data_IF_704590123344
#
_entry.id   IF_704590123344
#
_cell.length_a   1.000
_cell.length_b   1.000
_cell.length_c   1.000
_cell.angle_alpha   90.00
_cell.angle_beta   90.00
_cell.angle_gamma   90.00
#
_symmetry.space_group_name_H-M   'P 1'
#
loop_
_entity.id
_entity.type
_entity.pdbx_description
1 polymer ?
#
# COMPACT_ATOMS: atom_id res chain seq x y z
N UNK A 1 42.08 43.90 -27.80
CA UNK A 1 42.12 43.85 -26.95
C UNK A 1 40.86 43.60 -25.96
N UNK A 2 41.34 42.26 -24.95
CA UNK A 2 41.03 41.87 -23.95
C UNK A 2 39.92 41.77 -23.35
N UNK A 3 40.10 40.84 -23.23
CA UNK A 3 38.83 39.25 -22.52
C UNK A 3 39.25 40.14 -20.82
N UNK A 4 38.52 39.35 -20.00
CA UNK A 4 38.94 38.16 -19.65
C UNK A 4 38.11 37.51 -19.15
N UNK A 5 37.83 36.01 -19.06
CA UNK A 5 36.98 34.92 -18.91
C UNK A 5 37.49 34.16 -17.41
N UNK A 6 37.15 34.48 -16.58
CA UNK A 6 37.73 33.64 -15.54
C UNK A 6 36.86 33.85 -14.47
N UNK A 7 35.59 33.23 -14.73
CA UNK A 7 34.74 32.89 -13.45
C UNK A 7 34.17 31.44 -12.69
N UNK A 8 34.21 30.64 -14.18
CA UNK A 8 34.23 29.66 -13.95
C UNK A 8 34.31 28.23 -13.08
N UNK A 9 35.34 28.62 -12.88
CA UNK A 9 36.41 27.19 -12.27
C UNK A 9 36.35 27.02 -10.69
N UNK A 10 35.60 28.86 -10.04
CA UNK A 10 35.74 28.92 -8.75
C UNK A 10 34.55 28.49 -8.40
N UNK A 11 33.72 28.21 -8.78
CA UNK A 11 32.48 27.74 -8.53
C UNK A 11 32.51 26.37 -7.88
N UNK A 12 33.02 25.55 -9.21
CA UNK A 12 33.39 24.32 -9.14
C UNK A 12 33.64 23.77 -8.35
N UNK A 13 34.80 24.21 -7.76
CA UNK A 13 35.83 23.65 -6.88
C UNK A 13 35.85 24.34 -5.26
N UNK A 14 34.53 25.25 -5.17
CA UNK A 14 34.00 24.94 -3.81
C UNK A 14 33.02 24.02 -3.35
N UNK A 15 32.16 23.83 -4.56
CA UNK A 15 31.33 22.74 -4.21
C UNK A 15 32.14 21.25 -4.09
N UNK A 16 32.86 21.25 -4.48
CA UNK A 16 33.85 19.70 -4.52
C UNK A 16 34.74 19.98 -2.89
N UNK A 17 34.73 20.99 -2.36
CA UNK A 17 35.19 20.61 -1.19
C UNK A 17 34.44 21.33 0.24
N UNK A 18 33.51 21.55 0.11
CA UNK A 18 32.52 21.38 0.90
C UNK A 18 32.11 20.26 1.07
N UNK A 19 31.76 19.32 0.25
CA UNK A 19 31.36 17.65 0.57
C UNK A 19 32.84 17.19 1.10
N UNK A 20 33.81 17.33 1.15
CA UNK A 20 34.65 16.57 2.05
C UNK A 20 34.80 16.68 3.74
N UNK A 21 34.12 17.83 3.69
CA UNK A 21 34.03 18.51 5.14
C UNK A 21 33.92 17.32 6.31
N UNK A 22 34.41 17.10 7.25
CA UNK A 22 34.11 15.70 8.02
C UNK A 22 32.76 16.26 8.57
N UNK A 23 32.36 17.61 9.04
CA UNK A 23 30.52 17.38 9.28
C UNK A 23 29.75 17.14 8.42
N UNK A 24 29.74 17.50 6.71
CA UNK A 24 29.34 16.53 5.91
C UNK A 24 29.45 15.16 5.70
N UNK A 25 30.33 14.72 5.49
CA UNK A 25 30.83 12.86 5.76
C UNK A 25 30.23 12.30 7.34
N UNK A 26 29.64 13.07 8.23
CA UNK A 26 29.35 12.35 9.51
C UNK A 26 27.75 12.61 8.90
N UNK A 27 27.70 13.91 8.25
CA UNK A 27 25.64 13.80 8.04
C UNK A 27 25.38 12.74 7.28
N UNK A 28 26.59 12.76 6.34
CA UNK A 28 26.50 11.99 5.01
C UNK A 28 25.98 9.99 5.41
N UNK A 29 27.08 9.85 6.44
CA UNK A 29 27.04 8.51 7.48
C UNK A 29 25.77 8.55 8.02
N UNK A 30 25.06 9.28 8.79
CA UNK A 30 24.01 9.25 9.46
C UNK A 30 22.65 9.23 8.70
N UNK A 31 22.75 10.05 7.39
CA UNK A 31 21.55 9.96 6.60
C UNK A 31 21.59 8.57 5.78
N UNK A 32 22.75 8.34 5.42
CA UNK A 32 23.16 6.35 4.77
C UNK A 32 22.10 5.22 5.97
N UNK A 33 22.83 5.64 7.06
CA UNK A 33 22.18 4.91 8.12
C UNK A 33 20.75 4.27 8.46
N UNK A 34 20.09 6.29 8.03
CA UNK A 34 19.00 6.13 8.29
C UNK A 34 18.10 5.76 7.55
N UNK A 35 18.77 5.79 5.94
CA UNK A 35 18.10 5.07 4.84
C UNK A 35 18.19 3.75 4.83
N UNK A 36 18.62 2.95 5.32
CA UNK A 36 19.22 1.65 5.51
C UNK A 36 18.30 1.09 6.84
N UNK A 37 18.21 1.81 7.70
CA UNK A 37 17.55 1.53 8.98
C UNK A 37 15.92 1.08 8.55
N UNK A 38 15.54 2.47 8.12
CA UNK A 38 14.44 2.75 7.34
C UNK A 38 13.99 1.66 6.25
N UNK A 39 14.85 0.97 5.34
CA UNK A 39 14.81 -0.04 4.94
C UNK A 39 14.26 -1.12 5.52
N UNK A 40 15.29 -1.46 6.23
CA UNK A 40 15.28 -2.97 6.57
C UNK A 40 14.07 -3.08 7.92
N UNK A 41 13.64 -1.79 8.66
CA UNK A 41 12.03 -2.22 9.05
C UNK A 41 10.95 -1.89 8.22
N UNK A 42 11.06 -1.42 7.51
CA UNK A 42 9.85 -1.21 6.14
C UNK A 42 9.72 -2.64 5.50
N UNK A 43 10.64 -2.99 5.27
CA UNK A 43 10.75 -4.42 4.64
C UNK A 43 10.87 -5.69 5.57
N UNK A 44 11.06 -5.85 6.65
CA UNK A 44 11.14 -7.16 7.55
C UNK A 44 10.42 -6.54 8.44
N UNK A 45 10.15 -5.66 9.23
CA UNK A 45 9.29 -5.20 10.44
C UNK A 45 7.38 -4.90 10.49
N UNK A 46 7.91 -4.04 8.90
CA UNK A 46 6.12 -3.18 8.66
C UNK A 46 5.23 -4.66 8.04
N UNK A 47 5.71 -5.56 7.09
CA UNK A 47 4.75 -6.56 6.72
C UNK A 47 4.21 -7.58 7.79
N UNK A 48 5.11 -8.40 8.65
CA UNK A 48 4.36 -9.27 10.08
C UNK A 48 3.38 -8.81 10.75
N UNK A 49 3.73 -6.80 11.04
CA UNK A 49 2.69 -5.97 11.87
C UNK A 49 1.02 -5.50 11.06
N UNK A 50 1.74 -5.27 10.08
CA UNK A 50 0.44 -4.78 8.78
C UNK A 50 -0.27 -6.32 8.91
N UNK A 51 0.13 -7.28 8.92
CA UNK A 51 -1.04 -8.60 8.70
C UNK A 51 -1.59 -8.51 9.40
N UNK A 52 -0.59 -8.87 10.58
CA UNK A 52 -1.28 -9.34 12.02
C UNK A 52 -2.36 -7.96 12.38
N UNK A 53 -2.38 -7.00 11.85
CA UNK A 53 -3.28 -5.58 12.36
C UNK A 53 -4.17 -6.03 11.44
N UNK A 54 -3.92 -6.34 10.11
CA UNK A 54 -5.38 -6.03 9.29
C UNK A 54 -6.12 -7.30 9.08
N UNK A 55 -5.68 -8.77 9.51
CA UNK A 55 -6.33 -9.79 9.98
C UNK A 55 -6.98 -9.61 11.30
N UNK A 56 -6.61 -9.16 12.35
CA UNK A 56 -7.52 -8.74 13.14
C UNK A 56 -8.90 -7.99 13.22
N UNK A 57 -7.91 -6.47 12.34
CA UNK A 57 -9.51 -5.58 12.75
C UNK A 57 -10.26 -5.84 11.48
N UNK A 58 -9.66 -6.31 9.95
CA UNK A 58 -10.60 -7.05 9.58
C UNK A 58 -12.04 -8.06 9.99
N UNK A 59 -11.16 -9.50 10.32
CA UNK A 59 -11.80 -9.91 11.80
C UNK A 59 -13.03 -9.72 12.27
N UNK A 60 -12.59 -8.73 12.94
CA UNK A 60 -13.28 -7.55 13.96
C UNK A 60 -14.88 -6.99 13.50
N UNK A 61 -14.29 -6.48 12.73
CA UNK A 61 -14.84 -5.62 11.56
C UNK A 61 -16.18 -6.31 11.01
N UNK A 62 -15.56 -7.36 10.25
CA UNK A 62 -16.68 -8.88 9.39
C UNK A 62 -17.01 -9.44 10.27
N UNK A 63 -17.12 -9.48 11.40
CA UNK A 63 -17.11 -10.61 12.35
C UNK A 63 -17.61 -12.19 11.49
N UNK A 64 -16.15 -12.13 11.25
CA UNK A 64 -15.82 -13.43 10.13
C UNK A 64 -14.23 -13.56 10.06
N UNK A 65 -13.88 -14.77 9.89
CA UNK A 65 -12.53 -15.52 9.63
C UNK A 65 -11.75 -14.75 8.51
N UNK A 66 -11.07 -14.12 9.08
CA UNK A 66 -10.13 -13.44 7.92
C UNK A 66 -8.96 -13.74 7.80
N UNK A 67 -8.06 -14.38 6.82
CA UNK A 67 -6.83 -14.90 6.71
C UNK A 67 -5.94 -13.92 5.45
N UNK A 68 -5.02 -13.96 5.63
CA UNK A 68 -3.86 -13.27 4.94
C UNK A 68 -2.69 -14.16 4.92
N UNK A 69 -2.09 -14.81 3.70
CA UNK A 69 -0.86 -15.54 3.89
C UNK A 69 0.55 -15.15 4.02
N UNK A 70 0.59 -13.65 3.23
CA UNK A 70 1.49 -12.92 3.10
C UNK A 70 1.12 -11.84 2.72
N UNK A 71 2.15 -10.71 3.28
CA UNK A 71 2.53 -8.90 2.85
C UNK A 71 3.92 -8.93 2.56
N UNK A 72 3.82 -7.59 1.18
CA UNK A 72 5.58 -7.23 1.02
C UNK A 72 5.33 -6.32 0.84
N UNK A 73 6.31 -5.65 1.39
CA UNK A 73 6.14 -3.98 1.25
C UNK A 73 7.49 -3.83 0.97
N UNK A 74 7.80 -2.86 -0.23
CA UNK A 74 8.88 -2.26 -0.64
C UNK A 74 9.15 -0.96 -0.25
N UNK A 75 9.32 -0.34 0.75
CA UNK A 75 9.50 1.07 0.73
C UNK A 75 10.05 1.80 0.29
N UNK A 76 11.28 1.82 -0.70
CA UNK A 76 11.87 2.48 -1.74
C UNK A 76 10.96 2.30 -3.23
N UNK A 77 10.56 1.20 -3.13
CA UNK A 77 9.66 1.31 -4.36
C UNK A 77 8.16 1.94 -4.61
N UNK A 78 7.66 1.99 -2.86
CA UNK A 78 6.47 2.29 -2.89
C UNK A 78 5.15 1.89 -3.33
N UNK A 79 5.53 0.36 -3.31
CA UNK A 79 4.71 -0.80 -3.23
C UNK A 79 4.25 -1.46 -2.56
N UNK A 80 3.09 -1.75 -2.26
CA UNK A 80 2.56 -3.18 -1.38
C UNK A 80 2.29 -4.36 -2.09
N UNK A 81 2.17 -5.89 -1.63
CA UNK A 81 1.78 -6.69 -2.31
C UNK A 81 1.10 -7.32 -1.40
N UNK A 82 0.05 -8.16 -1.32
CA UNK A 82 -1.12 -8.42 -0.47
C UNK A 82 -0.99 -10.26 -0.98
N UNK A 83 -0.46 -11.45 -0.73
CA UNK A 83 -0.75 -12.44 -1.30
C UNK A 83 -1.97 -13.35 -0.59
N UNK A 84 -2.69 -14.11 -0.65
CA UNK A 84 -3.53 -15.25 -0.08
C UNK A 84 -4.32 -14.86 0.72
N UNK A 85 -5.33 -13.61 0.40
CA UNK A 85 -6.50 -12.87 1.16
C UNK A 85 -7.30 -14.23 0.97
N UNK A 86 -8.36 -14.04 2.13
CA UNK A 86 -9.57 -15.05 2.30
C UNK A 86 -10.32 -14.68 3.27
N UNK A 87 -11.47 -14.57 3.15
CA UNK A 87 -12.60 -14.63 4.20
C UNK A 87 -13.74 -15.50 4.37
N UNK A 88 -13.83 -15.94 5.26
CA UNK A 88 -14.65 -17.63 5.32
C UNK A 88 -15.85 -17.37 6.38
N UNK A 89 -17.13 -17.93 6.00
CA UNK A 89 -18.33 -17.77 6.35
C UNK A 89 -17.96 -18.71 7.96
N UNK A 90 -18.59 -19.10 8.86
CA UNK A 90 -19.36 -19.33 9.63
C UNK A 90 -19.25 -21.28 8.83
N UNK A 91 -18.63 -21.85 9.64
CA UNK A 91 -18.44 -23.25 8.78
C UNK A 91 -17.30 -23.46 8.11
N UNK A 92 -16.20 -22.36 7.69
CA UNK A 92 -14.86 -22.73 7.31
C UNK A 92 -15.20 -22.30 5.81
N UNK A 93 -16.32 -22.07 4.99
CA UNK A 93 -16.45 -21.88 3.40
C UNK A 93 -15.63 -20.57 2.94
N UNK A 94 -14.71 -20.78 2.13
CA UNK A 94 -14.28 -19.28 1.57
C UNK A 94 -15.71 -18.72 0.92
N UNK A 95 -15.99 -17.06 1.30
CA UNK A 95 -16.98 -16.43 0.51
C UNK A 95 -16.83 -15.70 -0.29
N UNK A 96 -15.29 -14.53 0.01
CA UNK A 96 -14.60 -14.09 -0.77
C UNK A 96 -13.04 -14.20 -0.26
N UNK A 97 -12.25 -14.25 -1.76
CA UNK A 97 -10.91 -13.77 -1.58
C UNK A 97 -9.87 -13.75 -2.92
N UNK A 98 -8.97 -13.35 -2.73
CA UNK A 98 -8.02 -13.13 -3.98
C UNK A 98 -6.75 -13.56 -3.90
N UNK A 99 -6.06 -14.14 -4.93
CA UNK A 99 -4.23 -14.78 -4.60
C UNK A 99 -3.48 -13.57 -4.56
N UNK A 100 -3.86 -12.31 -5.66
CA UNK A 100 -2.54 -11.27 -5.40
C UNK A 100 -3.37 -10.00 -5.40
N UNK A 101 -3.23 -9.20 -4.31
CA UNK A 101 -3.44 -7.40 -4.60
C UNK A 101 -2.44 -6.43 -4.51
N UNK A 102 -1.98 -6.19 -5.66
CA UNK A 102 -1.22 -5.38 -5.81
C UNK A 102 -0.85 -4.14 -6.05
N UNK A 103 -0.14 -3.10 -5.33
CA UNK A 103 -0.51 -1.65 -5.24
C UNK A 103 0.89 -0.77 -5.33
N UNK A 104 1.15 0.14 -6.42
CA UNK A 104 1.80 1.06 -6.16
C UNK A 104 1.82 2.67 -6.38
N UNK A 105 2.33 3.35 -5.22
CA UNK A 105 2.12 4.27 -5.08
C UNK A 105 3.08 5.51 -6.04
N UNK A 106 2.80 6.23 -6.39
CA UNK A 106 3.29 7.36 -7.11
C UNK A 106 4.50 7.76 -6.01
N UNK A 107 5.55 8.26 -6.81
CA UNK A 107 6.68 8.74 -5.94
C UNK A 107 6.23 10.79 -5.86
N UNK A 108 5.41 10.75 -7.08
CA UNK A 108 4.62 12.57 -6.30
C UNK A 108 3.75 12.24 -5.40
N UNK A 109 3.30 11.40 -4.82
CA UNK A 109 2.67 11.06 -3.39
C UNK A 109 3.34 11.90 -2.67
N UNK A 110 4.61 11.89 -2.35
CA UNK A 110 5.59 12.06 -1.28
C UNK A 110 5.77 13.90 -1.18
N UNK A 111 5.78 14.22 -2.81
CA UNK A 111 5.73 15.77 -2.59
C UNK A 111 4.38 16.33 -2.76
N UNK A 112 3.45 15.86 -3.10
CA UNK A 112 2.00 16.70 -3.27
C UNK A 112 1.34 16.52 -2.26
N UNK A 113 1.55 15.53 -1.30
CA UNK A 113 0.86 15.06 -0.17
C UNK A 113 -0.29 14.60 -0.25
N UNK A 114 -0.57 13.65 -0.97
CA UNK A 114 -1.37 13.61 -1.78
C UNK A 114 -1.45 11.85 -2.22
N UNK A 115 -2.11 11.12 -2.03
CA UNK A 115 -1.98 9.41 -2.26
C UNK A 115 -2.38 9.65 -3.69
N UNK A 116 -1.03 9.26 -4.07
CA UNK A 116 -1.13 9.02 -6.30
C UNK A 116 -0.94 7.80 -6.29
N UNK A 117 -2.10 6.75 -6.52
CA UNK A 117 -1.84 5.48 -6.49
C UNK A 117 -1.37 5.07 -7.99
N UNK A 118 -0.43 4.80 -8.59
CA UNK A 118 -0.21 4.64 -10.30
C UNK A 118 -0.86 3.16 -10.97
N UNK A 119 -0.82 2.19 -9.75
CA UNK A 119 -1.50 1.06 -10.07
C UNK A 119 -1.80 0.35 -8.88
N UNK A 120 -3.46 -0.36 -9.17
CA UNK A 120 -3.68 -1.42 -8.94
C UNK A 120 -3.87 -3.02 -9.71
N UNK A 121 -3.17 -3.82 -9.19
CA UNK A 121 -3.97 -5.19 -9.54
C UNK A 121 -4.50 -6.32 -9.00
N UNK A 122 -5.56 -6.38 -8.91
CA UNK A 122 -6.15 -7.77 -8.25
C UNK A 122 -6.27 -9.02 -8.75
N UNK A 123 -5.44 -10.15 -8.84
CA UNK A 123 -5.40 -11.15 -9.17
C UNK A 123 -6.16 -12.05 -8.81
N UNK A 124 -7.05 -12.78 -9.23
CA UNK A 124 -7.02 -14.53 -8.85
C UNK A 124 -8.85 -14.01 -7.65
N UNK A 125 -9.60 -12.90 -8.39
CA UNK A 125 -10.56 -12.59 -7.32
C UNK A 125 -11.69 -13.83 -7.19
N UNK A 126 -12.07 -14.11 -6.50
CA UNK A 126 -13.26 -15.13 -5.96
C UNK A 126 -13.93 -14.65 -5.31
N UNK A 127 -15.60 -15.10 -5.56
CA UNK A 127 -16.55 -14.48 -4.77
C UNK A 127 -17.67 -15.65 -4.91
N UNK A 128 -18.00 -16.37 -3.50
CA UNK A 128 -18.82 -17.15 -4.12
C UNK A 128 -20.15 -16.69 -3.01
N UNK A 129 -21.53 -16.54 -3.74
CA UNK A 129 -22.39 -16.01 -2.71
C UNK A 129 -23.52 -17.45 -2.87
N UNK A 130 -23.90 -17.64 -1.43
CA UNK A 130 -24.61 -18.49 -1.43
C UNK A 130 -26.30 -17.90 -0.84
N UNK A 131 -27.24 -18.63 -1.60
CA UNK A 131 -28.44 -18.38 -0.60
C UNK A 131 -28.67 -19.22 0.73
N UNK A 132 -28.90 -17.70 1.60
CA UNK A 132 -29.72 -18.54 2.95
C UNK A 132 -30.60 -18.53 3.33
N UNK A 133 -31.42 -17.63 2.75
CA UNK A 133 -32.90 -17.55 3.05
C UNK A 133 -33.59 -16.91 1.62
N UNK A 134 -35.27 -16.97 1.77
CA UNK A 134 -35.48 -15.90 0.58
C UNK A 134 -35.21 -14.35 0.94
N UNK A 135 -34.17 -14.34 -0.06
CA UNK A 135 -34.30 -12.62 -0.29
C UNK A 135 -33.00 -11.92 0.50
N UNK A 136 -32.10 -13.11 1.06
CA UNK A 136 -30.88 -13.12 1.75
C UNK A 136 -29.72 -14.15 1.25
N UNK A 137 -28.67 -13.42 1.31
CA UNK A 137 -27.10 -14.38 0.55
C UNK A 137 -26.98 -14.11 1.93
N UNK A 138 -25.34 -14.92 1.99
CA UNK A 138 -24.50 -15.22 3.20
C UNK A 138 -23.64 -13.93 2.67
N UNK A 139 -23.48 -12.99 1.88
CA UNK A 139 -22.59 -11.81 1.96
C UNK A 139 -23.03 -10.34 2.22
N UNK A 140 -25.17 -10.48 2.50
CA UNK A 140 -25.42 -9.55 2.50
C UNK A 140 -25.30 -8.72 3.70
N UNK A 141 -24.57 -9.37 5.11
CA UNK A 141 -24.07 -8.60 6.11
C UNK A 141 -23.00 -7.73 5.87
N UNK A 142 -22.14 -8.26 5.14
CA UNK A 142 -20.94 -7.76 4.48
C UNK A 142 -20.99 -6.23 3.41
N UNK A 143 -22.17 -6.70 2.67
CA UNK A 143 -22.57 -5.11 2.10
C UNK A 143 -23.42 -4.41 2.42
N UNK A 144 -24.36 -4.84 3.68
CA UNK A 144 -25.16 -4.00 4.65
C UNK A 144 -23.85 -3.04 5.24
N UNK A 145 -22.67 -3.41 5.99
CA UNK A 145 -21.65 -3.04 6.52
C UNK A 145 -20.63 -1.93 5.39
N UNK A 146 -20.69 -2.44 4.34
CA UNK A 146 -19.83 -1.34 3.75
C UNK A 146 -20.68 -0.49 2.82
N UNK A 147 -21.63 -0.85 2.80
CA UNK A 147 -23.02 0.46 1.99
C UNK A 147 -23.41 1.71 3.18
N UNK A 148 -23.18 1.21 4.56
CA UNK A 148 -23.23 2.34 5.73
C UNK A 148 -22.79 3.39 5.36
N UNK A 149 -23.37 4.41 5.64
CA UNK A 149 -23.18 5.86 5.50
C UNK A 149 -21.82 5.90 6.33
N UNK A 150 -20.64 6.45 6.14
CA UNK A 150 -20.21 6.19 7.77
C UNK A 150 -19.79 7.66 7.86
N UNK A 151 -20.10 8.09 9.10
CA UNK A 151 -20.46 9.42 9.95
C UNK A 151 -18.81 10.10 10.11
N UNK A 152 -17.90 10.25 9.24
CA UNK A 152 -17.16 10.50 9.09
C UNK A 152 -17.06 12.23 9.22
N UNK A 153 -16.63 12.84 10.03
CA UNK A 153 -16.66 14.69 10.10
C UNK A 153 -15.85 14.86 8.45
N UNK A 154 -16.89 15.82 7.74
CA UNK A 154 -16.09 15.72 6.55
C UNK A 154 -14.56 16.38 6.64
N UNK A 155 -13.95 15.75 6.65
CA UNK A 155 -12.31 16.68 6.68
C UNK A 155 -11.82 16.59 5.39
N UNK A 156 -12.30 17.29 4.38
CA UNK A 156 -12.51 17.78 3.18
C UNK A 156 -12.18 16.34 2.14
N UNK A 157 -12.31 16.31 1.28
CA UNK A 157 -12.37 15.37 0.04
C UNK A 157 -10.93 14.72 0.09
N UNK A 158 -10.80 13.52 0.16
CA UNK A 158 -9.59 12.98 0.17
C UNK A 158 -8.74 13.29 -1.28
N UNK A 159 -7.76 14.13 -1.43
CA UNK A 159 -6.54 14.01 -2.51
C UNK A 159 -6.62 12.61 -3.07
N UNK A 160 -7.03 11.78 -3.63
CA UNK A 160 -6.44 10.77 -4.24
C UNK A 160 -6.60 10.59 -5.76
N UNK A 161 -5.25 10.14 -6.22
CA UNK A 161 -5.60 9.79 -7.55
C UNK A 161 -5.50 8.18 -7.83
N UNK A 162 -6.54 7.41 -8.78
CA UNK A 162 -6.11 6.07 -8.93
C UNK A 162 -6.00 6.26 -10.69
N UNK A 163 -4.59 5.30 -11.18
CA UNK A 163 -4.45 5.31 -12.85
C UNK A 163 -4.72 4.43 -13.00
N UNK A 164 -4.26 3.09 -13.02
CA UNK A 164 -4.42 1.70 -13.70
C UNK A 164 -4.90 1.03 -12.81
N UNK A 165 -6.06 0.57 -12.83
CA UNK A 165 -6.61 -0.47 -12.19
C UNK A 165 -6.79 -2.05 -13.06
N UNK A 166 -6.37 -3.06 -12.57
CA UNK A 166 -6.30 -4.21 -13.41
C UNK A 166 -6.65 -5.02 -12.83
N UNK A 167 -8.22 -5.91 -13.37
CA UNK A 167 -8.54 -7.22 -12.18
C UNK A 167 -8.20 -8.48 -13.29
N UNK A 168 -7.72 -9.26 -12.44
CA UNK A 168 -7.31 -10.45 -13.85
C UNK A 168 -7.77 -11.99 -13.09
N UNK A 169 -8.05 -13.40 -13.66
CA UNK A 169 -8.80 -14.25 -13.37
C UNK A 169 -9.86 -13.91 -12.02
N UNK A 170 -10.64 -12.80 -12.45
CA UNK A 170 -12.22 -13.34 -11.33
C UNK A 170 -12.92 -13.88 -11.67
N UNK A 171 -13.39 -14.04 -10.54
CA UNK A 171 -14.72 -15.48 -10.44
C UNK A 171 -15.30 -15.32 -9.53
N UNK A 172 -16.83 -14.97 -10.16
CA UNK A 172 -17.83 -15.48 -9.11
C UNK A 172 -18.23 -16.56 -9.43
N UNK A 173 -19.32 -17.45 -7.91
CA UNK A 173 -20.07 -18.20 -8.64
C UNK A 173 -21.21 -17.90 -7.52
N UNK A 174 -22.24 -19.01 -7.59
CA UNK A 174 -23.59 -18.48 -7.34
C UNK A 174 -24.13 -20.07 -7.09
N UNK A 175 -24.30 -19.95 -5.76
CA UNK A 175 -24.76 -21.11 -5.03
C UNK A 175 -26.46 -21.15 -4.95
N UNK A 176 -27.36 -21.50 -5.30
CA UNK A 176 -28.66 -21.66 -5.39
C UNK A 176 -29.69 -22.33 -4.82
#
# INVERSE_FOLDING_TARGET
MSEPTASSSATVSRLGNALKSPRSQRIGKWLAGIFVVFGVLGYFAAPPLLKSILQKQLSEQLHREVSIEKIDINPYGLSARIGGFSIKADGGREVAGFDELFVNLSSASIFKLAAVVDEVRLDGLRVAVARVAEGRYDISDLLDEWMKPKDEPDTGTPRFSVNNIQLINGKIVFDD
#
